data_IF_069990555777
#
_entry.id   IF_069990555777
#
_cell.length_a   1.000
_cell.length_b   1.000
_cell.length_c   1.000
_cell.angle_alpha   90.00
_cell.angle_beta   90.00
_cell.angle_gamma   90.00
#
_symmetry.space_group_name_H-M   'P 1'
#
loop_
_entity.id
_entity.type
_entity.pdbx_description
1 polymer ?
#
# COMPACT_ATOMS: atom_id res chain seq x y z
N UNK A 1 17.88 -22.53 -16.92
CA UNK A 1 17.14 -23.47 -16.01
C UNK A 1 18.15 -25.08 -16.65
N UNK A 2 17.95 -25.53 -17.65
CA UNK A 2 18.87 -26.88 -18.66
C UNK A 2 20.06 -26.66 -18.13
N UNK A 3 21.11 -25.41 -18.52
CA UNK A 3 22.20 -25.28 -18.65
C UNK A 3 22.64 -25.38 -17.00
N UNK A 4 22.33 -25.30 -15.85
CA UNK A 4 22.35 -24.96 -14.34
C UNK A 4 22.22 -26.67 -13.80
N UNK A 5 21.10 -27.53 -14.30
CA UNK A 5 20.93 -28.67 -13.90
C UNK A 5 21.60 -29.31 -14.69
N UNK A 6 22.41 -29.26 -15.61
CA UNK A 6 23.35 -30.32 -16.68
C UNK A 6 24.78 -29.74 -15.70
N UNK A 7 25.05 -28.60 -15.09
CA UNK A 7 26.43 -28.32 -14.36
C UNK A 7 26.16 -29.28 -12.80
N UNK A 8 24.60 -29.74 -12.21
CA UNK A 8 24.28 -30.10 -11.05
C UNK A 8 24.71 -31.27 -11.33
N UNK A 9 24.83 -31.96 -12.39
CA UNK A 9 24.67 -33.77 -13.50
C UNK A 9 23.27 -34.36 -13.41
N UNK A 10 22.17 -33.12 -13.36
CA UNK A 10 21.50 -33.69 -13.77
C UNK A 10 20.59 -33.75 -15.00
N UNK A 11 19.38 -34.32 -14.85
CA UNK A 11 19.14 -35.43 -16.55
C UNK A 11 18.76 -34.49 -17.78
N UNK A 12 18.54 -33.26 -16.61
CA UNK A 12 17.44 -32.07 -17.61
C UNK A 12 16.54 -31.71 -16.73
N UNK A 13 15.26 -30.75 -17.01
CA UNK A 13 14.76 -29.73 -16.42
C UNK A 13 13.16 -30.17 -17.00
N UNK A 14 11.72 -30.21 -16.43
CA UNK A 14 11.20 -30.98 -16.81
C UNK A 14 10.26 -28.77 -17.21
N UNK A 15 8.99 -29.32 -18.24
CA UNK A 15 8.43 -27.87 -18.73
C UNK A 15 7.69 -27.43 -17.22
N UNK A 16 7.09 -28.47 -16.54
CA UNK A 16 6.48 -27.74 -15.50
C UNK A 16 7.26 -27.16 -14.10
N UNK A 17 8.34 -27.57 -14.68
CA UNK A 17 9.45 -26.10 -13.03
C UNK A 17 9.15 -24.65 -13.84
N UNK A 18 9.49 -24.86 -15.60
CA UNK A 18 9.00 -23.64 -15.62
C UNK A 18 7.75 -22.66 -15.64
N UNK A 19 6.64 -23.29 -15.77
CA UNK A 19 5.42 -22.68 -15.18
C UNK A 19 5.01 -22.28 -13.86
N UNK A 20 5.73 -23.60 -13.31
CA UNK A 20 5.72 -23.06 -11.53
C UNK A 20 6.64 -21.74 -11.37
N UNK A 21 7.68 -21.65 -11.55
CA UNK A 21 8.45 -20.44 -11.66
C UNK A 21 7.83 -19.83 -11.68
N UNK A 22 7.09 -19.50 -13.13
CA UNK A 22 6.22 -18.41 -13.71
C UNK A 22 5.35 -17.63 -13.06
N UNK A 23 4.54 -18.70 -12.31
CA UNK A 23 3.23 -18.18 -11.16
C UNK A 23 4.09 -17.49 -9.90
N UNK A 24 4.81 -18.49 -9.65
CA UNK A 24 5.66 -18.14 -8.37
C UNK A 24 6.00 -16.58 -8.25
N UNK A 25 7.08 -16.92 -9.26
CA UNK A 25 7.50 -14.99 -9.77
C UNK A 25 6.44 -14.27 -9.87
N UNK A 26 5.50 -14.43 -10.57
CA UNK A 26 4.33 -13.23 -10.77
C UNK A 26 3.80 -13.17 -9.27
N UNK A 27 3.20 -13.76 -8.38
CA UNK A 27 2.73 -13.89 -7.13
C UNK A 27 4.29 -13.32 -6.69
N UNK A 28 5.29 -13.00 -6.73
CA UNK A 28 5.94 -12.72 -6.09
C UNK A 28 6.28 -11.22 -5.95
N UNK A 29 6.31 -10.78 -6.92
CA UNK A 29 6.72 -9.47 -7.55
C UNK A 29 5.14 -9.03 -7.41
N UNK A 30 3.76 -9.39 -7.78
CA UNK A 30 2.65 -8.69 -7.33
C UNK A 30 2.67 -8.08 -6.02
N UNK A 31 3.18 -9.00 -4.89
CA UNK A 31 3.37 -9.23 -3.22
C UNK A 31 4.38 -7.81 -3.08
N UNK A 32 5.53 -7.89 -3.85
CA UNK A 32 6.48 -6.48 -3.64
C UNK A 32 5.62 -5.41 -3.73
N UNK A 33 5.17 -5.40 -5.09
CA UNK A 33 4.32 -4.26 -5.67
C UNK A 33 2.96 -3.68 -4.71
N UNK A 34 2.28 -4.92 -3.76
CA UNK A 34 1.31 -4.63 -3.46
C UNK A 34 1.85 -3.73 -2.16
N UNK A 35 3.11 -4.35 -1.32
CA UNK A 35 3.35 -4.16 -0.17
C UNK A 35 3.63 -2.34 -0.23
N UNK A 36 4.38 -2.16 -1.51
CA UNK A 36 4.28 -0.51 -1.68
C UNK A 36 3.36 0.27 -1.72
N UNK A 37 2.25 -0.67 -2.49
CA UNK A 37 0.81 0.71 -3.04
C UNK A 37 0.66 0.50 -0.83
N UNK A 38 -0.06 -0.23 -0.52
CA UNK A 38 -0.74 -0.30 0.83
C UNK A 38 0.22 0.39 2.01
N UNK A 39 1.44 0.96 1.70
CA UNK A 39 2.37 2.01 2.60
C UNK A 39 1.52 3.20 2.23
N UNK A 40 0.92 3.58 1.14
CA UNK A 40 0.67 5.22 0.52
C UNK A 40 -0.92 4.94 1.32
N UNK A 41 -1.76 3.93 1.36
CA UNK A 41 -3.03 3.68 2.12
C UNK A 41 -2.79 3.90 3.45
N UNK A 42 -2.01 3.60 4.44
CA UNK A 42 -1.93 3.73 5.47
C UNK A 42 -1.50 5.34 6.13
N UNK A 43 -0.74 5.83 4.87
CA UNK A 43 -0.62 7.59 5.21
C UNK A 43 -1.44 8.46 5.02
N UNK A 44 -2.31 8.16 3.95
CA UNK A 44 -3.39 9.55 3.36
C UNK A 44 -4.76 9.06 4.35
N UNK A 45 -4.65 7.81 5.24
CA UNK A 45 -6.03 7.64 6.32
C UNK A 45 -5.23 8.20 7.39
N UNK A 46 -3.85 8.54 7.62
CA UNK A 46 -3.60 9.23 8.90
C UNK A 46 -3.10 11.00 8.72
N UNK A 47 -3.29 11.11 7.80
CA UNK A 47 -3.06 12.70 7.43
C UNK A 47 -4.62 13.28 7.29
N UNK A 48 -5.99 12.28 7.23
CA UNK A 48 -7.40 12.89 7.21
C UNK A 48 -7.55 12.90 8.99
N UNK A 49 -6.67 12.19 9.67
CA UNK A 49 -7.22 12.33 10.93
C UNK A 49 -6.56 13.48 12.15
N UNK A 50 -5.79 14.32 11.29
CA UNK A 50 -5.27 15.55 11.78
C UNK A 50 -6.21 17.04 11.43
N UNK A 51 -7.48 16.64 11.10
CA UNK A 51 -8.39 17.73 11.06
C UNK A 51 -9.07 17.92 12.66
N UNK A 52 -8.86 17.61 13.29
CA UNK A 52 -9.70 18.08 14.50
C UNK A 52 -9.33 19.68 14.89
N UNK A 53 -9.72 21.05 14.91
CA UNK A 53 -9.58 22.38 15.25
C UNK A 53 -10.18 21.91 16.90
N UNK A 54 -9.32 21.37 17.85
CA UNK A 54 -9.65 22.17 19.24
C UNK A 54 -10.22 23.58 19.39
N UNK A 55 -11.88 24.04 19.04
CA UNK A 55 -12.00 24.91 19.44
C UNK A 55 -12.45 24.74 20.81
N UNK A 56 -12.09 24.87 22.17
CA UNK A 56 -12.47 24.71 23.39
C UNK A 56 -12.80 26.17 23.89
N UNK A 57 -14.10 26.41 23.38
CA UNK A 57 -14.67 27.95 23.70
C UNK A 57 -15.92 27.56 23.59
N UNK A 58 -17.12 27.02 24.59
CA UNK A 58 -18.17 27.59 24.85
C UNK A 58 -18.96 27.39 26.10
N UNK A 59 -18.32 27.09 27.52
CA UNK A 59 -19.41 27.87 28.54
C UNK A 59 -19.94 28.86 28.76
N UNK A 60 -21.24 28.98 27.99
CA UNK A 60 -22.35 30.54 27.70
C UNK A 60 -23.29 29.81 27.99
N UNK A 61 -24.39 30.48 28.92
CA UNK A 61 -25.69 30.37 29.67
C UNK A 61 -26.56 30.76 28.51
N UNK A 62 -27.28 29.78 28.27
CA UNK A 62 -28.85 30.85 27.25
C UNK A 62 -29.69 31.78 27.91
N UNK A 63 -30.03 32.58 27.68
CA UNK A 63 -31.29 33.17 28.07
C UNK A 63 -31.86 34.36 26.85
N UNK A 64 -32.55 34.24 26.65
CA UNK A 64 -33.95 35.07 25.88
C UNK A 64 -33.40 35.35 24.20
N UNK A 65 -34.66 34.86 23.49
CA UNK A 65 -35.52 35.99 22.48
C UNK A 65 -35.20 35.20 21.16
N UNK A 66 -36.94 34.89 20.71
CA UNK A 66 -37.35 34.22 18.84
C UNK A 66 -36.40 33.41 18.70
N UNK A 67 -37.17 32.40 18.55
CA UNK A 67 -37.30 31.28 17.21
C UNK A 67 -38.02 31.63 16.32
N UNK A 68 -37.42 31.70 14.96
CA UNK A 68 -38.13 31.76 13.55
C UNK A 68 -37.92 30.55 12.75
N UNK A 69 -38.83 29.85 12.09
CA UNK A 69 -38.77 29.10 11.13
C UNK A 69 -38.56 28.76 9.64
N UNK A 70 -38.68 27.04 9.45
CA UNK A 70 -38.48 26.51 8.36
C UNK A 70 -37.05 26.71 7.40
N UNK A 71 -36.46 25.31 7.77
CA UNK A 71 -36.81 24.47 6.30
C UNK A 71 -36.92 23.21 6.37
N UNK A 72 -37.89 22.53 5.64
CA UNK A 72 -38.07 20.76 5.90
C UNK A 72 -37.33 20.62 4.53
N UNK A 73 -36.35 19.59 4.30
CA UNK A 73 -36.19 18.77 4.13
C UNK A 73 -35.87 17.32 4.22
N UNK A 74 -36.60 16.35 4.09
CA UNK A 74 -36.55 14.88 3.99
C UNK A 74 -36.33 14.16 3.29
N UNK A 75 -35.38 13.56 3.18
CA UNK A 75 -34.81 12.78 2.31
C UNK A 75 -33.69 11.52 3.04
N UNK A 76 -34.43 10.35 3.61
CA UNK A 76 -34.39 9.23 3.34
C UNK A 76 -32.95 7.93 3.37
N UNK A 77 -33.19 7.07 3.96
CA UNK A 77 -31.69 6.38 4.75
C UNK A 77 -30.97 5.88 3.57
N UNK A 78 -29.65 5.16 3.66
CA UNK A 78 -29.50 4.37 3.32
C UNK A 78 -28.61 3.71 4.89
N UNK A 79 -28.60 2.51 4.88
CA UNK A 79 -27.42 1.58 5.87
C UNK A 79 -26.32 1.48 5.48
N UNK A 80 -25.43 0.94 6.21
CA UNK A 80 -23.87 0.49 5.41
C UNK A 80 -23.38 0.25 4.30
N UNK A 81 -22.89 1.48 3.79
CA UNK A 81 -22.17 1.10 2.43
C UNK A 81 -21.49 -0.29 2.54
N UNK A 82 -21.43 -1.20 2.13
CA UNK A 82 -21.01 -2.56 1.62
C UNK A 82 -19.79 -2.26 0.71
N UNK A 83 -18.77 -2.20 1.04
CA UNK A 83 -17.68 -3.44 0.92
C UNK A 83 -18.05 -3.04 -0.83
N UNK A 84 -17.31 -1.91 -1.45
CA UNK A 84 -16.35 -1.88 -2.63
C UNK A 84 -15.69 -0.41 -3.15
N UNK A 85 -15.43 0.42 -1.65
CA UNK A 85 -14.65 1.57 -2.47
C UNK A 85 -13.24 1.89 -1.62
N UNK A 86 -12.27 0.74 -2.09
CA UNK A 86 -11.05 0.56 -1.89
C UNK A 86 -10.60 0.07 -3.43
N UNK A 87 -9.18 0.73 -3.52
CA UNK A 87 -8.93 0.15 -4.86
C UNK A 87 -8.90 1.11 -5.55
N UNK A 88 -9.27 1.87 -6.15
CA UNK A 88 -9.17 3.14 -7.72
C UNK A 88 -8.27 4.49 -6.87
N UNK A 89 -8.07 4.47 -6.28
CA UNK A 89 -6.92 5.59 -6.03
C UNK A 89 -6.46 5.31 -7.14
N UNK A 90 -5.98 5.98 -8.39
CA UNK A 90 -4.80 5.81 -8.95
C UNK A 90 -3.46 6.09 -8.40
N UNK A 91 -3.06 6.21 -7.31
CA UNK A 91 -1.60 6.50 -6.96
C UNK A 91 -0.65 5.63 -7.55
N UNK A 92 0.06 6.89 -8.11
CA UNK A 92 1.43 6.12 -9.31
C UNK A 92 2.15 5.83 -7.47
N UNK A 93 2.45 4.48 -7.81
CA UNK A 93 3.71 4.36 -6.31
C UNK A 93 5.33 4.63 -7.15
N UNK A 94 5.84 5.54 -5.95
CA UNK A 94 7.22 5.63 -6.61
C UNK A 94 8.39 4.50 -6.36
N UNK A 95 9.74 4.62 -6.77
CA UNK A 95 10.81 3.80 -6.09
C UNK A 95 10.71 4.00 -4.61
N UNK A 96 10.85 4.89 -3.93
CA UNK A 96 10.65 5.73 -2.63
C UNK A 96 9.63 4.85 -1.95
N UNK A 97 8.67 4.73 -2.65
CA UNK A 97 7.27 3.52 -1.87
C UNK A 97 7.56 2.02 -1.56
N UNK A 98 8.68 1.45 -2.92
CA UNK A 98 9.02 0.75 -2.88
C UNK A 98 10.35 0.34 -1.70
N UNK A 99 11.08 1.33 -2.09
CA UNK A 99 12.07 1.23 -0.93
C UNK A 99 12.23 1.39 0.65
N UNK A 100 10.83 2.10 1.10
CA UNK A 100 10.44 2.14 2.10
C UNK A 100 9.67 0.75 2.73
N UNK A 101 8.89 0.48 1.47
CA UNK A 101 8.31 -1.23 1.97
C UNK A 101 9.31 -2.32 2.48
N UNK A 102 10.46 -2.48 1.40
CA UNK A 102 10.96 -3.33 1.22
C UNK A 102 11.88 -2.78 2.71
N UNK A 103 12.58 -1.83 2.98
CA UNK A 103 12.91 -1.03 4.70
C UNK A 103 12.50 -1.76 6.10
N UNK A 104 10.67 -2.05 5.61
CA UNK A 104 9.78 -2.37 6.62
C UNK A 104 9.49 -3.62 7.27
N UNK A 105 10.02 -4.27 5.93
CA UNK A 105 9.41 -5.77 6.14
C UNK A 105 10.46 -6.39 4.88
N UNK A 106 11.39 -6.81 5.02
CA UNK A 106 12.63 -6.93 4.17
C UNK A 106 12.81 -8.42 3.67
N UNK A 107 12.01 -8.86 5.01
CA UNK A 107 11.97 -10.98 4.69
C UNK A 107 11.23 -10.99 3.11
N UNK A 108 10.50 -10.05 2.53
CA UNK A 108 10.35 -10.27 1.56
C UNK A 108 10.79 -9.94 0.58
N UNK A 109 12.05 -9.76 0.33
CA UNK A 109 12.84 -10.45 -0.73
C UNK A 109 14.05 -10.95 -0.66
N UNK A 110 13.03 -12.06 0.11
CA UNK A 110 13.73 -13.55 0.22
C UNK A 110 14.97 -13.84 0.83
N UNK A 111 15.83 -14.98 0.98
CA UNK A 111 16.79 -15.24 2.01
C UNK A 111 17.97 -14.01 1.67
N UNK A 112 18.16 -13.95 0.44
CA UNK A 112 19.26 -12.87 0.59
C UNK A 112 19.09 -11.37 0.55
N UNK A 113 17.83 -11.14 1.34
CA UNK A 113 17.46 -9.64 1.14
C UNK A 113 18.76 -8.59 1.85
N UNK A 114 19.49 -8.93 3.14
CA UNK A 114 20.48 -7.72 2.95
C UNK A 114 21.66 -7.35 2.51
N UNK A 115 21.32 -8.44 1.37
CA UNK A 115 22.34 -8.11 0.04
C UNK A 115 21.66 -7.65 -0.84
N UNK A 116 20.09 -7.95 -1.16
CA UNK A 116 19.15 -7.27 -1.99
C UNK A 116 18.89 -6.22 -1.45
N UNK A 117 18.48 -5.70 0.10
CA UNK A 117 18.74 -4.84 0.11
C UNK A 117 19.65 -3.46 -0.41
N UNK A 118 20.83 -3.75 0.38
CA UNK A 118 22.30 -2.80 -0.28
C UNK A 118 22.15 -2.58 -1.49
N UNK A 119 21.85 -3.63 -2.59
CA UNK A 119 21.89 -3.05 -4.35
C UNK A 119 20.83 -1.84 -4.17
N UNK A 120 19.72 -2.07 -3.85
CA UNK A 120 18.34 -1.28 -4.27
C UNK A 120 18.62 0.10 -3.56
N UNK A 121 19.40 0.54 -2.41
CA UNK A 121 19.53 1.49 -1.70
C UNK A 121 20.91 2.50 -2.55
N UNK A 122 21.91 1.20 -3.21
CA UNK A 122 23.09 1.78 -3.73
C UNK A 122 22.72 2.24 -5.12
N UNK A 123 21.87 1.95 -6.10
CA UNK A 123 21.04 2.11 -7.24
C UNK A 123 20.79 3.17 -7.41
N UNK A 124 19.82 3.42 -6.13
CA UNK A 124 19.55 4.55 -6.21
C UNK A 124 20.41 5.99 -5.92
N UNK A 125 21.44 5.56 -5.88
CA UNK A 125 22.41 7.08 -5.77
C UNK A 125 22.89 7.31 -7.10
N UNK A 126 23.36 6.79 -8.06
CA UNK A 126 23.53 6.62 -9.41
C UNK A 126 22.64 7.43 -10.53
N UNK A 127 20.97 7.25 -9.68
CA UNK A 127 20.03 7.61 -10.69
C UNK A 127 19.87 9.29 -10.54
N UNK A 128 21.09 9.85 -9.79
CA UNK A 128 20.72 11.19 -9.18
C UNK A 128 22.07 11.91 -9.47
N UNK A 129 22.41 11.33 -10.38
CA UNK A 129 23.65 12.33 -11.04
C UNK A 129 23.51 12.05 -12.68
#
# INVERSE_FOLDING_TARGET
>A
MEKAAETLGLAGVTMDCAELLNSDLDKYLKNLIRSSVELIGTSVQRDARKGIPYKQQAYGKQINGVRLPNHVHMHSGSGPSGVTNEITSNHLISINDFKVAMQLNPQQLGEDWPVLLEKIYLRSLEEND
#
